data_IF_383211645337
#
_entry.id   IF_383211645337
#
_cell.length_a   1.000
_cell.length_b   1.000
_cell.length_c   1.000
_cell.angle_alpha   90.00
_cell.angle_beta   90.00
_cell.angle_gamma   90.00
#
_symmetry.space_group_name_H-M   'P 1'
#
loop_
_entity.id
_entity.type
_entity.pdbx_description
1 polymer ?
#
# COMPACT_ATOMS: atom_id res chain seq x y z
N UNK A 1 -4.49 1.98 -10.78
CA UNK A 1 -2.77 1.27 -11.50
C UNK A 1 -2.18 1.36 -10.07
N UNK A 2 -1.11 0.48 -10.09
CA UNK A 2 -0.02 0.70 -9.49
C UNK A 2 1.65 0.30 -9.50
N UNK A 3 2.31 0.40 -8.52
CA UNK A 3 4.10 1.17 -8.78
C UNK A 3 4.78 -0.23 -9.49
N UNK A 4 3.75 -1.24 -9.80
CA UNK A 4 4.34 -2.88 -10.20
C UNK A 4 4.53 -2.23 -12.19
N UNK A 5 5.35 -1.96 -12.27
CA UNK A 5 5.75 -1.69 -14.09
C UNK A 5 7.20 -2.25 -14.61
N UNK A 6 6.73 -2.41 -15.31
CA UNK A 6 8.25 -3.17 -16.01
C UNK A 6 8.99 -1.87 -16.48
N UNK A 7 10.87 -2.18 -16.53
CA UNK A 7 11.71 -0.95 -16.41
C UNK A 7 12.73 -2.00 -17.64
N UNK A 8 12.83 -1.73 -19.01
CA UNK A 8 13.81 -2.38 -19.42
C UNK A 8 13.36 -3.56 -19.35
N UNK A 9 12.46 -4.49 -19.53
CA UNK A 9 12.34 -6.07 -19.19
C UNK A 9 11.76 -6.61 -18.15
N UNK A 10 12.48 -6.17 -17.03
CA UNK A 10 12.41 -6.62 -15.70
C UNK A 10 11.34 -5.99 -15.38
N UNK A 11 10.43 -6.52 -14.15
CA UNK A 11 9.63 -6.13 -13.36
C UNK A 11 10.39 -5.24 -11.73
N UNK A 12 9.17 -4.59 -11.90
CA UNK A 12 9.75 -3.61 -10.68
C UNK A 12 8.98 -3.23 -9.64
N UNK A 13 9.31 -3.73 -8.07
CA UNK A 13 7.85 -2.53 -7.28
C UNK A 13 9.11 -1.55 -6.81
N UNK A 14 7.83 -0.20 -7.64
CA UNK A 14 8.51 0.92 -7.61
C UNK A 14 10.02 1.20 -7.94
N UNK A 15 10.68 1.28 -7.55
CA UNK A 15 12.32 1.42 -7.80
C UNK A 15 12.91 0.02 -7.47
N UNK A 16 12.39 -0.28 -7.08
CA UNK A 16 13.52 -1.93 -6.83
C UNK A 16 12.57 -3.31 -7.86
N UNK A 17 13.83 -3.75 -8.27
CA UNK A 17 13.26 -4.73 -9.63
C UNK A 17 13.14 -6.42 -8.21
N UNK A 18 12.19 -6.84 -8.88
CA UNK A 18 11.52 -7.75 -8.20
C UNK A 18 12.44 -9.51 -8.27
N UNK A 19 13.27 -9.69 -8.97
CA UNK A 19 13.97 -10.79 -8.96
C UNK A 19 14.83 -10.26 -7.51
N UNK A 20 15.19 -8.84 -7.57
CA UNK A 20 16.20 -8.48 -6.44
C UNK A 20 15.73 -8.98 -5.12
N UNK A 21 14.50 -8.92 -5.02
CA UNK A 21 14.02 -9.23 -3.78
C UNK A 21 13.54 -10.50 -3.82
N UNK A 22 13.64 -11.13 -4.51
CA UNK A 22 13.42 -12.75 -4.45
C UNK A 22 14.34 -13.55 -4.16
N UNK A 23 15.91 -12.85 -4.84
CA UNK A 23 16.99 -13.16 -4.42
C UNK A 23 17.42 -13.52 -3.14
N UNK A 24 17.30 -11.88 -2.76
CA UNK A 24 17.68 -12.22 -0.89
C UNK A 24 16.28 -12.17 0.31
N UNK A 25 15.22 -12.43 -0.23
CA UNK A 25 13.97 -12.98 0.54
C UNK A 25 13.91 -14.38 0.63
N UNK A 26 14.23 -14.64 -0.63
CA UNK A 26 13.62 -16.13 -1.10
C UNK A 26 12.21 -16.35 -1.75
N UNK A 27 11.77 -17.26 -2.54
CA UNK A 27 10.26 -17.78 -2.37
C UNK A 27 9.63 -18.35 -1.99
N UNK A 28 8.41 -18.50 -1.76
CA UNK A 28 6.94 -17.53 -1.78
C UNK A 28 7.77 -16.10 -0.84
N UNK A 29 6.99 -14.84 -1.33
CA UNK A 29 7.25 -13.96 -0.87
C UNK A 29 5.49 -12.56 -1.15
N UNK A 30 5.18 -12.05 -0.62
CA UNK A 30 3.90 -11.05 -0.73
C UNK A 30 5.07 -9.75 -0.79
N UNK A 31 4.99 -9.17 -1.76
CA UNK A 31 5.47 -7.37 -2.36
C UNK A 31 4.25 -6.31 -1.80
N UNK A 32 4.49 -5.68 -1.57
CA UNK A 32 3.89 -4.44 -1.30
C UNK A 32 4.42 -3.04 -1.60
N UNK A 33 3.66 -1.88 -2.21
CA UNK A 33 3.69 -0.83 -2.96
C UNK A 33 3.61 0.03 -2.19
N UNK A 34 4.51 1.19 -1.19
CA UNK A 34 3.83 2.14 -0.63
C UNK A 34 3.79 3.16 -1.01
N UNK A 35 3.93 3.42 -2.36
CA UNK A 35 3.56 4.67 -3.30
C UNK A 35 1.78 4.05 -3.17
N UNK A 36 1.88 3.01 -4.09
CA UNK A 36 0.47 2.55 -4.55
C UNK A 36 -0.70 2.81 -2.91
N UNK A 37 -0.21 2.31 -2.01
CA UNK A 37 -1.23 2.09 -0.89
C UNK A 37 -1.11 3.59 -0.29
N UNK A 38 -0.61 4.74 -0.49
CA UNK A 38 -0.68 5.83 -0.62
C UNK A 38 -1.36 6.89 -1.53
N UNK A 39 -0.92 7.10 -2.24
CA UNK A 39 -1.89 7.23 -3.71
C UNK A 39 -2.92 6.93 -3.26
N UNK A 40 -4.21 5.44 -3.23
CA UNK A 40 -5.16 5.10 -3.21
C UNK A 40 -5.78 5.62 -2.12
N UNK A 41 -5.20 5.67 -0.93
CA UNK A 41 -5.80 6.93 0.58
C UNK A 41 -6.19 7.75 0.45
N UNK A 42 -4.80 8.93 -0.53
CA UNK A 42 -4.95 10.13 -0.45
C UNK A 42 -6.38 10.11 -1.57
N UNK A 43 -6.26 9.66 -2.48
CA UNK A 43 -7.83 9.79 -3.99
C UNK A 43 -8.51 9.45 -2.73
N UNK A 44 -8.67 8.31 -2.14
CA UNK A 44 -10.10 8.43 -1.84
C UNK A 44 -10.34 9.60 -0.40
N UNK A 45 -9.46 9.87 0.14
CA UNK A 45 -9.88 10.70 1.11
C UNK A 45 -9.85 12.43 0.43
N UNK A 46 -9.20 13.32 -0.52
CA UNK A 46 -9.50 13.88 -1.19
C UNK A 46 -10.93 13.95 -2.12
N UNK A 47 -11.30 12.60 -2.26
CA UNK A 47 -12.51 13.12 -3.03
C UNK A 47 -14.24 13.19 -2.27
N UNK A 48 -13.68 13.07 -0.51
CA UNK A 48 -14.47 13.51 0.63
C UNK A 48 -14.14 14.61 1.07
N UNK A 49 -12.95 15.73 0.21
CA UNK A 49 -12.77 17.18 0.31
C UNK A 49 -14.25 17.97 0.43
N UNK A 50 -14.27 18.53 1.81
CA UNK A 50 -15.30 19.42 2.13
C UNK A 50 -16.73 18.68 3.19
N UNK A 51 -16.47 17.54 2.99
CA UNK A 51 -17.80 17.23 4.21
C UNK A 51 -16.32 17.05 5.33
N UNK A 52 -17.36 16.59 6.69
CA UNK A 52 -16.79 16.09 7.34
C UNK A 52 -17.02 14.65 7.85
N UNK A 53 -15.63 13.97 7.48
CA UNK A 53 -15.05 12.49 7.10
C UNK A 53 -14.18 11.63 8.31
N UNK A 54 -13.91 10.71 8.02
CA UNK A 54 -12.95 10.03 8.52
C UNK A 54 -12.69 8.53 7.50
N UNK A 55 -11.50 8.62 7.39
CA UNK A 55 -11.66 7.30 6.15
C UNK A 55 -10.95 6.36 7.51
N UNK A 56 -11.96 4.81 7.92
CA UNK A 56 -11.50 3.70 8.53
C UNK A 56 -11.24 2.45 6.98
N UNK A 57 -9.81 2.13 7.14
CA UNK A 57 -9.55 1.22 6.55
C UNK A 57 -10.06 -0.01 7.13
N UNK A 58 -10.64 -0.95 6.25
CA UNK A 58 -11.02 -2.21 6.76
C UNK A 58 -9.71 -3.39 7.03
N UNK A 59 -9.33 -3.35 8.18
CA UNK A 59 -8.13 -4.20 8.45
C UNK A 59 -8.12 -5.36 8.17
N UNK A 60 -9.60 -6.30 8.02
CA UNK A 60 -9.48 -7.66 7.47
C UNK A 60 -8.84 -7.55 5.66
N UNK A 61 -8.41 -6.61 5.20
CA UNK A 61 -8.07 -6.41 3.87
C UNK A 61 -6.81 -7.05 4.02
N UNK A 62 -6.15 -6.60 5.10
CA UNK A 62 -4.62 -6.18 5.22
C UNK A 62 -4.02 -5.49 6.35
N UNK A 63 -3.59 -6.52 7.51
CA UNK A 63 -3.52 -6.45 8.44
C UNK A 63 -1.96 -6.47 8.79
N UNK A 64 -1.17 -6.45 8.18
CA UNK A 64 0.36 -6.15 8.39
C UNK A 64 0.53 -4.97 9.19
N UNK A 65 1.33 -4.70 10.35
CA UNK A 65 1.55 -3.75 11.05
C UNK A 65 2.04 -2.56 9.91
N UNK A 66 3.33 -2.44 9.08
CA UNK A 66 3.66 -2.07 7.89
C UNK A 66 2.49 -0.96 7.37
N UNK A 67 1.64 -1.83 6.68
CA UNK A 67 0.32 -1.17 6.03
C UNK A 67 -0.55 -0.15 6.85
N UNK A 68 -0.61 -0.66 7.75
CA UNK A 68 -1.44 -0.35 9.13
C UNK A 68 -0.81 1.59 9.46
N UNK A 69 0.60 1.19 9.88
CA UNK A 69 1.33 2.01 9.97
C UNK A 69 1.77 3.12 9.09
N UNK A 70 1.83 2.85 7.72
CA UNK A 70 1.77 3.38 7.15
C UNK A 70 0.10 4.50 6.61
N UNK A 71 -0.75 3.79 6.45
CA UNK A 71 -1.87 4.66 6.47
C UNK A 71 -2.48 5.27 7.46
N UNK A 72 -1.98 4.79 9.17
CA UNK A 72 -1.94 5.54 10.41
C UNK A 72 -1.46 7.01 10.00
N UNK A 73 -0.03 6.98 9.71
CA UNK A 73 0.47 8.09 9.43
C UNK A 73 0.10 9.16 8.39
N UNK A 74 -0.94 8.66 7.26
CA UNK A 74 -1.62 9.58 6.49
C UNK A 74 -3.24 10.19 7.60
N UNK A 75 -3.56 9.57 8.39
CA UNK A 75 -4.39 9.78 9.14
C UNK A 75 -5.42 8.88 9.24
N UNK A 76 -5.69 7.77 8.34
CA UNK A 76 -6.40 6.71 8.61
C UNK A 76 -6.88 6.53 9.51
N UNK A 77 -8.23 6.16 9.67
CA UNK A 77 -8.84 5.29 10.81
C UNK A 77 -8.58 3.67 10.31
N UNK A 78 -8.59 3.12 11.43
CA UNK A 78 -9.29 1.48 10.95
C UNK A 78 -10.58 0.76 11.48
N UNK A 79 -11.30 0.04 10.79
CA UNK A 79 -12.39 -1.06 10.49
C UNK A 79 -11.49 -2.17 11.64
N UNK A 80 -11.74 -2.57 12.50
CA UNK A 80 -12.13 -3.60 13.17
C UNK A 80 -12.64 -4.49 13.46
N UNK A 81 -12.69 -6.01 13.58
CA UNK A 81 -13.43 -7.28 13.76
C UNK A 81 -13.06 -8.08 14.66
N UNK A 82 -11.99 -7.86 15.70
CA UNK A 82 -11.05 -8.60 16.33
C UNK A 82 -10.26 -7.95 17.87
#
# INVERSE_FOLDING_TARGET
>A
MDHFLYRDGLLHAEDVAIQDIAEQVGTPFYVYSTATLIRHFKLFDEALDGLDHLVCFAMKAASNQAILKTLGNLGAGMDVVS
#
